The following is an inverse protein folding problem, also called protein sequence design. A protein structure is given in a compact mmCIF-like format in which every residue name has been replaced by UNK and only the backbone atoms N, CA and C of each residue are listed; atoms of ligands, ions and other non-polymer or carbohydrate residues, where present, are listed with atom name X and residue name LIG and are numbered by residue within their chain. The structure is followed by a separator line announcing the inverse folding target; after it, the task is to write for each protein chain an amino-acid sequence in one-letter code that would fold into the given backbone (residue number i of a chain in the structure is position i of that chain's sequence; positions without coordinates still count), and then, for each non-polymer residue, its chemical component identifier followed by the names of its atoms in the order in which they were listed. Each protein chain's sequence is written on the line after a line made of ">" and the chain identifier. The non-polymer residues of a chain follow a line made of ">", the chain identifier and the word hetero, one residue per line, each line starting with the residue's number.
data_IF_060044840277
#
_entry.id   IF_060044840277
#
_cell.length_a   1.000
_cell.length_b   1.000
_cell.length_c   1.000
_cell.angle_alpha   90.00
_cell.angle_beta   90.00
_cell.angle_gamma   90.00
#
_symmetry.space_group_name_H-M   'P 1'
#
loop_
_entity.id
_entity.type
_entity.pdbx_description
1 polymer ?
#
# COMPACT_ATOMS: atom_id res chain seq x y z
N UNK A 1 31.77 -10.94 -31.34
CA UNK A 1 30.94 -10.69 -30.42
C UNK A 1 30.91 -11.70 -29.39
N UNK A 2 30.49 -12.92 -29.41
CA UNK A 2 30.20 -14.01 -28.46
C UNK A 2 31.85 -14.34 -27.70
N UNK A 3 32.74 -14.01 -28.81
CA UNK A 3 34.04 -14.34 -27.97
C UNK A 3 34.73 -13.39 -26.70
N UNK A 4 34.18 -12.25 -27.32
CA UNK A 4 33.86 -10.89 -26.39
C UNK A 4 33.41 -11.46 -25.10
N UNK A 5 31.86 -11.51 -25.06
CA UNK A 5 31.52 -12.11 -24.08
C UNK A 5 31.66 -12.99 -23.14
N UNK A 6 32.79 -13.92 -23.62
CA UNK A 6 33.24 -15.15 -23.08
C UNK A 6 34.32 -14.21 -22.02
N UNK A 7 34.83 -13.58 -22.95
CA UNK A 7 36.58 -12.97 -22.69
C UNK A 7 36.31 -12.20 -21.30
N UNK A 8 34.70 -11.03 -21.02
CA UNK A 8 34.36 -10.17 -19.78
C UNK A 8 34.09 -11.15 -18.96
N UNK A 9 33.42 -12.52 -19.06
CA UNK A 9 33.05 -13.14 -18.23
C UNK A 9 34.15 -13.79 -17.07
N UNK A 10 35.56 -14.31 -18.06
CA UNK A 10 36.55 -14.29 -17.89
C UNK A 10 36.89 -13.32 -16.58
N UNK A 11 37.33 -12.05 -17.69
CA UNK A 11 37.82 -10.87 -17.12
C UNK A 11 37.24 -10.57 -15.71
N UNK A 12 36.29 -10.71 -15.25
CA UNK A 12 35.36 -10.23 -14.17
C UNK A 12 35.45 -11.25 -13.51
N UNK A 13 35.49 -12.54 -13.73
CA UNK A 13 35.96 -13.27 -12.65
C UNK A 13 37.57 -13.51 -12.74
N UNK A 14 38.58 -12.69 -12.42
CA UNK A 14 40.00 -12.49 -12.13
C UNK A 14 39.76 -11.72 -11.12
N UNK A 15 40.02 -11.38 -10.09
CA UNK A 15 40.32 -10.38 -9.02
C UNK A 15 40.10 -9.05 -8.89
N UNK A 16 39.52 -8.67 -9.63
CA UNK A 16 39.32 -6.87 -10.22
C UNK A 16 37.82 -6.41 -10.13
N UNK A 17 36.90 -7.20 -9.95
CA UNK A 17 35.24 -6.78 -10.33
C UNK A 17 34.60 -6.73 -8.42
N UNK A 18 34.94 -6.36 -7.65
CA UNK A 18 34.58 -6.09 -6.31
C UNK A 18 34.00 -4.71 -6.17
N UNK A 19 34.10 -4.30 -7.35
CA UNK A 19 33.10 -2.95 -7.15
C UNK A 19 31.46 -3.29 -7.70
N UNK A 20 30.48 -2.87 -6.60
CA UNK A 20 29.20 -3.09 -7.01
C UNK A 20 28.98 -2.41 -8.63
N UNK A 21 29.34 -1.03 -8.98
CA UNK A 21 28.53 -1.02 -10.30
C UNK A 21 28.88 -1.07 -11.20
N UNK A 22 30.14 -2.25 -11.14
CA UNK A 22 30.67 -2.97 -12.07
C UNK A 22 29.98 -3.84 -12.42
N UNK A 23 29.21 -4.68 -11.35
CA UNK A 23 28.14 -5.40 -11.42
C UNK A 23 26.86 -5.19 -12.00
N UNK A 24 26.76 -3.98 -11.84
CA UNK A 24 25.37 -3.86 -12.47
C UNK A 24 25.89 -3.35 -14.00
N UNK A 25 26.49 -3.08 -13.96
CA UNK A 25 27.08 -2.38 -15.93
C UNK A 25 27.43 -3.66 -17.06
N UNK A 26 28.35 -4.59 -16.25
CA UNK A 26 28.17 -5.78 -16.86
C UNK A 26 27.28 -6.96 -17.32
N UNK A 27 26.35 -6.85 -16.27
CA UNK A 27 24.76 -7.34 -15.77
C UNK A 27 24.35 -6.87 -16.93
N UNK A 28 23.99 -5.24 -17.04
CA UNK A 28 23.10 -4.82 -18.35
C UNK A 28 23.74 -4.61 -19.63
N UNK A 29 24.70 -5.21 -19.63
CA UNK A 29 25.52 -4.98 -21.17
C UNK A 29 25.45 -6.50 -21.52
N UNK A 30 25.18 -7.56 -20.92
CA UNK A 30 25.11 -8.77 -21.25
C UNK A 30 23.43 -9.09 -21.93
N UNK A 31 22.77 -8.03 -20.63
CA UNK A 31 21.56 -8.36 -21.06
C UNK A 31 20.89 -7.55 -22.43
N UNK A 32 21.47 -6.72 -22.49
CA UNK A 32 21.07 -5.74 -23.42
C UNK A 32 21.77 -6.36 -24.79
N UNK A 33 22.70 -6.90 -25.02
CA UNK A 33 23.14 -7.74 -26.00
C UNK A 33 22.34 -9.54 -26.09
N UNK A 34 21.51 -9.33 -25.07
CA UNK A 34 20.77 -11.13 -25.22
C UNK A 34 21.13 -11.48 -24.88
N UNK A 35 22.85 -11.55 -24.44
CA UNK A 35 23.65 -13.00 -23.54
C UNK A 35 22.97 -13.77 -22.71
N UNK A 36 21.86 -13.83 -22.19
CA UNK A 36 21.09 -14.16 -21.22
C UNK A 36 22.04 -15.83 -20.25
N UNK A 37 22.42 -16.84 -20.92
CA UNK A 37 23.29 -17.29 -20.18
C UNK A 37 24.31 -17.47 -19.39
N UNK A 38 25.11 -15.87 -20.32
CA UNK A 38 26.07 -15.43 -19.87
C UNK A 38 26.14 -14.42 -18.47
N UNK A 39 24.82 -14.07 -18.57
CA UNK A 39 24.58 -13.12 -17.58
C UNK A 39 24.04 -13.93 -16.20
N UNK A 40 23.53 -15.53 -16.31
CA UNK A 40 22.97 -16.37 -15.15
C UNK A 40 24.47 -16.94 -14.89
N UNK A 41 25.80 -17.14 -15.37
CA UNK A 41 26.71 -17.68 -15.03
C UNK A 41 27.46 -16.26 -14.11
N UNK A 42 27.15 -15.26 -14.51
CA UNK A 42 27.95 -14.11 -13.88
C UNK A 42 27.16 -13.44 -12.76
N UNK A 43 25.99 -13.79 -12.48
CA UNK A 43 25.47 -12.89 -11.66
C UNK A 43 25.61 -14.50 -10.26
N UNK A 44 25.52 -15.39 -10.62
CA UNK A 44 25.55 -16.60 -10.02
C UNK A 44 27.16 -16.95 -9.26
N UNK A 45 27.96 -16.31 -10.16
CA UNK A 45 29.64 -15.96 -9.55
C UNK A 45 29.59 -15.03 -8.72
N UNK A 46 28.72 -13.99 -9.08
CA UNK A 46 28.56 -12.24 -8.10
C UNK A 46 28.29 -13.32 -6.77
N UNK A 47 27.21 -13.71 -6.75
CA UNK A 47 26.59 -14.15 -5.49
C UNK A 47 27.07 -14.95 -4.60
N UNK A 48 27.85 -16.54 -5.28
CA UNK A 48 29.19 -17.11 -4.88
C UNK A 48 30.43 -16.29 -3.90
N UNK A 49 30.75 -15.25 -4.92
CA UNK A 49 31.97 -14.64 -4.22
C UNK A 49 31.36 -13.57 -3.37
N UNK A 50 30.03 -13.20 -3.26
CA UNK A 50 29.50 -12.46 -2.34
C UNK A 50 29.98 -10.63 -2.36
N UNK A 51 29.83 -10.25 -3.70
CA UNK A 51 30.50 -9.00 -4.07
C UNK A 51 29.14 -8.01 -3.72
N UNK A 52 27.64 -8.64 -4.39
CA UNK A 52 26.96 -7.95 -4.76
C UNK A 52 25.66 -8.81 -3.99
N UNK A 53 24.98 -8.92 -2.51
CA UNK A 53 24.11 -9.63 -2.60
C UNK A 53 22.94 -8.93 -2.16
N UNK A 54 22.13 -8.29 -3.11
CA UNK A 54 21.03 -8.08 -2.93
C UNK A 54 19.64 -8.37 -3.82
N UNK A 55 18.32 -7.98 -3.27
CA UNK A 55 17.29 -8.93 -3.74
C UNK A 55 17.32 -8.24 -5.80
N UNK A 56 17.70 -7.31 -5.95
CA UNK A 56 17.45 -6.93 -7.61
C UNK A 56 18.79 -7.89 -8.17
N UNK A 57 19.93 -8.62 -7.83
CA UNK A 57 20.68 -9.52 -8.32
C UNK A 57 20.32 -11.05 -8.12
N UNK A 58 19.52 -11.21 -7.38
CA UNK A 58 18.71 -12.77 -7.30
C UNK A 58 17.21 -12.47 -8.59
N UNK A 59 16.67 -11.62 -8.77
CA UNK A 59 15.88 -11.19 -9.67
C UNK A 59 16.10 -10.96 -10.95
N UNK A 60 17.54 -10.31 -10.93
CA UNK A 60 17.87 -10.41 -12.63
C UNK A 60 18.58 -11.95 -12.64
N UNK A 61 19.06 -12.39 -11.80
CA UNK A 61 19.44 -14.33 -12.06
C UNK A 61 17.93 -14.29 -12.58
N UNK A 62 16.95 -14.38 -12.24
CA UNK A 62 15.88 -15.26 -12.79
C UNK A 62 15.26 -14.98 -13.86
N UNK A 63 15.11 -13.84 -14.09
CA UNK A 63 14.87 -13.02 -15.74
C UNK A 63 15.90 -13.87 -16.43
N UNK A 64 17.43 -13.70 -16.18
CA UNK A 64 18.57 -13.81 -17.01
C UNK A 64 17.93 -15.56 -17.29
N UNK A 65 17.83 -16.63 -16.34
CA UNK A 65 17.38 -17.77 -15.92
C UNK A 65 16.38 -18.42 -17.05
N UNK A 66 15.68 -17.47 -17.12
CA UNK A 66 14.27 -17.72 -17.60
C UNK A 66 14.43 -17.38 -19.56
N UNK A 67 15.26 -16.63 -19.81
CA UNK A 67 15.40 -15.81 -21.15
C UNK A 67 16.47 -16.77 -21.62
N UNK A 68 17.65 -17.31 -20.77
CA UNK A 68 18.34 -18.46 -21.16
C UNK A 68 17.74 -20.06 -21.03
N UNK A 69 16.43 -20.32 -20.75
CA UNK A 69 16.29 -21.58 -20.82
C UNK A 69 16.53 -22.34 -19.67
N UNK A 70 16.87 -22.12 -18.54
CA UNK A 70 17.35 -22.57 -16.80
C UNK A 70 16.42 -23.70 -16.22
N UNK A 71 16.84 -24.29 -15.55
CA UNK A 71 15.73 -25.66 -15.06
C UNK A 71 14.88 -24.65 -14.17
N UNK A 72 13.34 -25.42 -14.29
CA UNK A 72 12.53 -24.51 -13.35
C UNK A 72 12.92 -24.67 -11.71
N UNK A 73 13.45 -25.40 -11.35
CA UNK A 73 13.56 -25.01 -10.15
C UNK A 73 14.66 -23.98 -10.33
N UNK A 74 15.72 -23.50 -11.00
CA UNK A 74 17.06 -22.58 -10.81
C UNK A 74 16.34 -21.49 -10.63
N UNK A 75 15.17 -21.26 -11.14
CA UNK A 75 14.54 -20.22 -11.85
C UNK A 75 13.87 -19.98 -10.23
N UNK A 76 12.99 -20.27 -9.83
CA UNK A 76 12.29 -20.84 -8.20
C UNK A 76 13.48 -20.63 -7.96
N UNK A 77 14.25 -21.52 -7.08
CA UNK A 77 15.00 -20.42 -6.04
C UNK A 77 15.48 -19.16 -6.34
N UNK A 78 16.03 -18.24 -7.24
CA UNK A 78 16.59 -17.58 -7.88
C UNK A 78 15.39 -16.27 -7.01
N UNK A 79 14.12 -16.62 -7.49
CA UNK A 79 12.72 -15.81 -7.15
C UNK A 79 12.41 -15.56 -5.68
N UNK A 80 12.57 -17.12 -5.47
CA UNK A 80 12.27 -16.71 -3.86
C UNK A 80 13.39 -16.31 -2.76
N UNK A 81 14.79 -16.40 -3.49
CA UNK A 81 15.93 -15.85 -2.50
C UNK A 81 15.72 -14.31 -2.53
N UNK A 82 15.06 -13.82 -3.31
CA UNK A 82 15.29 -12.75 -3.09
C UNK A 82 14.60 -11.73 -1.42
N UNK A 83 13.28 -13.15 -1.59
CA UNK A 83 12.36 -12.84 -0.36
C UNK A 83 13.49 -13.51 1.22
N UNK A 84 14.32 -13.79 0.46
CA UNK A 84 15.28 -14.00 1.99
C UNK A 84 15.85 -12.91 2.62
N UNK A 85 16.33 -11.90 1.88
CA UNK A 85 17.14 -10.95 2.03
C UNK A 85 15.85 -9.79 2.50
N UNK A 86 15.38 -9.88 2.20
CA UNK A 86 14.26 -8.89 2.56
C UNK A 86 12.46 -9.21 3.21
N UNK A 87 12.77 -10.28 4.32
CA UNK A 87 11.99 -10.93 4.96
C UNK A 87 10.63 -9.68 5.53
N UNK A 88 10.63 -8.81 5.51
CA UNK A 88 9.65 -7.89 5.44
C UNK A 88 9.20 -6.86 4.94
N UNK A 89 9.55 -7.26 3.00
CA UNK A 89 8.64 -6.47 2.17
C UNK A 89 7.52 -7.29 1.67
N UNK A 90 6.81 -6.80 1.87
CA UNK A 90 5.40 -6.99 1.41
C UNK A 90 5.21 -7.59 -0.56
N UNK A 91 5.68 -6.32 -0.97
CA UNK A 91 6.12 -6.41 -2.44
C UNK A 91 6.65 -7.22 -2.98
N UNK A 92 8.00 -7.65 -2.31
CA UNK A 92 8.63 -9.04 -3.10
C UNK A 92 7.64 -10.20 -2.79
N UNK A 93 7.03 -10.32 -1.88
CA UNK A 93 6.23 -11.62 -1.75
C UNK A 93 5.09 -11.58 -2.68
N UNK A 94 4.32 -10.34 -3.06
CA UNK A 94 3.07 -10.33 -3.98
C UNK A 94 4.15 -10.61 -5.28
N UNK A 95 5.29 -10.32 -5.67
CA UNK A 95 6.62 -10.39 -7.13
C UNK A 95 6.43 -12.03 -7.26
N UNK A 96 6.77 -12.60 -6.24
CA UNK A 96 7.44 -14.17 -5.70
C UNK A 96 6.03 -14.67 -5.98
N UNK A 97 4.56 -14.37 -5.50
CA UNK A 97 3.25 -14.96 -5.90
C UNK A 97 3.06 -14.93 -7.58
N UNK A 98 3.14 -13.91 -7.98
CA UNK A 98 3.03 -13.93 -9.62
C UNK A 98 3.74 -14.95 -10.50
N UNK A 99 5.16 -14.79 -9.56
CA UNK A 99 5.70 -15.60 -10.67
C UNK A 99 5.59 -17.41 -10.38
N UNK A 100 4.94 -17.89 -9.25
CA UNK A 100 5.08 -19.04 -8.52
C UNK A 100 3.05 -19.40 -9.46
N UNK A 101 2.58 -18.24 -9.53
CA UNK A 101 1.30 -18.56 -10.27
C UNK A 101 1.89 -18.47 -11.79
N UNK A 102 2.68 -18.15 -12.63
CA UNK A 102 2.94 -18.52 -14.07
C UNK A 102 3.38 -19.81 -14.04
N UNK A 103 4.25 -20.62 -13.13
CA UNK A 103 4.71 -21.76 -12.71
C UNK A 103 3.74 -22.66 -12.47
N UNK A 104 2.40 -22.26 -12.61
CA UNK A 104 0.91 -23.20 -12.05
C UNK A 104 1.35 -24.04 -10.70
N UNK A 105 2.47 -23.20 -9.68
CA UNK A 105 2.58 -23.27 -8.31
C UNK A 105 1.48 -22.57 -7.40
N UNK A 106 0.22 -22.87 -7.83
CA UNK A 106 -0.38 -21.80 -7.15
C UNK A 106 -0.81 -21.72 -5.40
N UNK A 107 -0.55 -23.23 -4.84
CA UNK A 107 -0.67 -23.49 -3.38
C UNK A 107 0.37 -22.33 -2.61
N UNK A 108 1.41 -22.16 -3.67
CA UNK A 108 2.84 -21.28 -3.04
C UNK A 108 2.47 -20.17 -3.43
N UNK A 109 1.84 -19.64 -4.56
CA UNK A 109 1.21 -18.49 -4.90
C UNK A 109 0.47 -18.12 -3.53
N UNK A 110 -0.55 -18.46 -3.17
CA UNK A 110 -1.51 -18.06 -2.29
C UNK A 110 -0.66 -18.20 -0.88
N UNK A 111 -0.28 -19.06 -0.79
CA UNK A 111 1.19 -18.39 0.51
C UNK A 111 1.42 -17.01 0.35
N UNK A 112 2.24 -16.95 -0.57
CA UNK A 112 3.09 -15.81 -0.56
C UNK A 112 2.49 -14.56 -0.49
N UNK A 113 1.08 -15.17 -1.41
CA UNK A 113 -0.45 -13.71 -1.21
C UNK A 113 -0.24 -13.13 0.36
N UNK A 114 -0.86 -14.75 0.70
CA UNK A 114 -1.30 -14.59 2.76
C UNK A 114 0.08 -13.67 3.23
N UNK A 115 1.68 -14.20 2.97
CA UNK A 115 2.07 -13.84 4.08
C UNK A 115 2.66 -11.89 3.48
N UNK A 116 2.42 -11.54 2.35
CA UNK A 116 1.99 -10.16 1.41
C UNK A 116 0.83 -9.58 2.49
N UNK A 117 0.38 -10.01 2.62
CA UNK A 117 -1.08 -9.44 3.37
C UNK A 117 -1.14 -9.29 5.08
N UNK A 118 -0.25 -10.46 5.77
CA UNK A 118 0.39 -10.44 6.46
C UNK A 118 1.08 -9.19 7.18
N UNK A 119 1.90 -8.43 6.28
CA UNK A 119 3.10 -7.52 6.22
C UNK A 119 2.50 -6.44 6.12
N UNK A 120 1.71 -6.21 4.74
CA UNK A 120 0.84 -4.99 4.48
C UNK A 120 -0.77 -5.76 4.70
N UNK A 121 -1.59 -5.72 5.42
CA UNK A 121 -3.28 -5.54 5.84
C UNK A 121 -3.72 -4.56 5.00
N UNK A 122 -3.13 -3.58 4.87
CA UNK A 122 -3.84 -2.45 4.02
C UNK A 122 -3.92 -2.20 3.17
N UNK A 123 -2.92 -3.10 2.24
CA UNK A 123 -2.94 -3.02 0.70
C UNK A 123 -4.29 -3.97 0.13
N UNK A 124 -5.05 -3.57 -1.18
CA UNK A 124 -5.87 -4.52 -2.23
C UNK A 124 -5.33 -5.60 -2.66
N UNK A 125 -3.70 -5.45 -3.32
CA UNK A 125 -2.94 -6.22 -4.05
C UNK A 125 -3.12 -7.52 -3.70
N UNK A 126 -2.82 -7.90 -2.56
CA UNK A 126 -2.45 -9.68 -1.75
C UNK A 126 -3.95 -10.31 -2.29
N UNK A 127 -4.99 -9.75 -1.51
CA UNK A 127 -5.94 -10.16 -2.04
C UNK A 127 -6.77 -10.08 -3.38
N UNK A 128 -6.41 -9.19 -4.33
CA UNK A 128 -7.24 -9.44 -5.58
C UNK A 128 -5.98 -10.40 -6.40
N UNK A 129 -4.71 -10.63 -5.89
CA UNK A 129 -3.97 -11.71 -6.57
C UNK A 129 -4.41 -12.81 -6.01
N UNK A 130 -4.52 -13.19 -4.81
CA UNK A 130 -5.19 -14.16 -4.31
C UNK A 130 -6.53 -14.48 -4.80
N UNK A 131 -7.24 -13.59 -5.13
CA UNK A 131 -8.86 -14.47 -5.59
C UNK A 131 -8.52 -15.14 -6.89
N UNK A 132 -7.38 -14.54 -7.78
CA UNK A 132 -6.60 -15.02 -9.01
C UNK A 132 -6.47 -16.53 -8.94
N UNK A 133 -5.53 -16.02 -8.03
CA UNK A 133 -4.49 -17.92 -7.87
C UNK A 133 -5.48 -19.15 -7.06
N UNK A 134 -6.74 -18.33 -6.30
CA UNK A 134 -7.12 -19.29 -5.44
C UNK A 134 -8.24 -19.91 -6.85
N UNK A 135 -8.96 -19.07 -7.99
CA UNK A 135 -9.60 -19.28 -8.77
C UNK A 135 -9.24 -20.91 -9.42
N UNK A 136 -7.45 -20.46 -9.67
CA UNK A 136 -6.90 -21.18 -10.81
C UNK A 136 -6.21 -22.46 -9.85
N UNK A 137 -6.58 -22.31 -8.72
CA UNK A 137 -6.30 -23.81 -7.81
C UNK A 137 -7.50 -24.13 -7.63
N UNK A 138 -8.87 -23.83 -7.38
CA UNK A 138 -9.93 -24.40 -6.85
C UNK A 138 -9.88 -24.38 -5.59
N UNK A 139 -8.98 -23.40 -4.98
CA UNK A 139 -9.14 -23.68 -3.24
C UNK A 139 -10.33 -22.62 -2.98
N UNK A 140 -11.49 -22.92 -2.47
CA UNK A 140 -12.88 -22.43 -2.00
C UNK A 140 -12.31 -21.79 -0.58
N UNK A 141 -10.78 -22.38 0.25
CA UNK A 141 -10.79 -21.63 1.34
C UNK A 141 -10.09 -20.09 0.95
N UNK A 142 -9.24 -20.23 0.40
CA UNK A 142 -8.50 -19.62 0.32
C UNK A 142 -9.04 -18.03 -0.78
N UNK A 143 -9.93 -18.27 -1.52
CA UNK A 143 -11.05 -18.07 -1.96
C UNK A 143 -12.00 -16.62 -1.20
N UNK A 144 -12.70 -17.41 -0.18
CA UNK A 144 -13.52 -16.48 0.88
C UNK A 144 -12.65 -16.10 1.69
N UNK A 145 -11.32 -16.42 2.36
CA UNK A 145 -10.32 -15.78 3.00
C UNK A 145 -10.00 -14.37 2.26
N UNK A 146 -9.85 -14.16 0.94
CA UNK A 146 -9.66 -13.13 -0.05
C UNK A 146 -10.39 -12.15 -0.11
N UNK A 147 -12.04 -13.01 -0.53
CA UNK A 147 -13.02 -12.28 -0.71
C UNK A 147 -13.57 -11.39 0.36
N UNK A 148 -12.85 -12.09 1.70
CA UNK A 148 -13.66 -12.04 2.98
C UNK A 148 -13.21 -10.35 3.36
N UNK A 149 -11.53 -10.46 3.11
CA UNK A 149 -11.31 -9.76 3.71
C UNK A 149 -11.24 -8.02 2.79
N UNK A 150 -11.12 -8.56 1.07
CA UNK A 150 -11.98 -7.21 0.37
C UNK A 150 -12.68 -6.76 1.04
N UNK A 151 -13.92 -7.33 1.57
CA UNK A 151 -15.27 -6.38 2.13
C UNK A 151 -15.17 -6.11 3.08
N UNK A 152 -14.03 -6.64 4.61
CA UNK A 152 -14.15 -6.03 5.56
C UNK A 152 -13.66 -4.83 5.86
N UNK A 153 -13.44 -4.04 4.68
CA UNK A 153 -12.84 -2.79 4.66
C UNK A 153 -12.84 -2.03 3.16
N UNK A 154 -12.33 -0.98 3.25
CA UNK A 154 -12.27 -0.30 2.31
C UNK A 154 -11.19 -0.09 2.04
N UNK A 155 -10.72 0.30 0.24
CA UNK A 155 -9.51 0.92 -0.72
C UNK A 155 -9.36 2.28 -0.74
N UNK A 156 -8.37 2.79 -1.07
CA UNK A 156 -8.28 3.84 -1.49
C UNK A 156 -8.52 4.03 -2.62
N UNK A 157 -8.36 2.97 -3.60
CA UNK A 157 -7.93 3.20 -4.74
C UNK A 157 -9.18 2.35 -5.21
N UNK A 158 -9.79 2.15 -6.48
CA UNK A 158 -10.80 1.18 -7.14
C UNK A 158 -11.81 0.37 -6.08
N UNK A 159 -12.25 1.25 -4.93
CA UNK A 159 -12.70 0.66 -4.12
C UNK A 159 -14.16 -0.42 -4.43
N UNK A 160 -14.87 0.74 -5.15
CA UNK A 160 -16.02 0.02 -6.04
C UNK A 160 -16.11 -1.33 -6.89
N UNK A 161 -15.00 -1.26 -7.44
CA UNK A 161 -14.91 -2.20 -8.29
C UNK A 161 -14.55 -3.59 -7.24
N UNK A 162 -13.19 -2.94 -6.48
CA UNK A 162 -12.99 -4.17 -5.57
C UNK A 162 -14.02 -5.22 -4.43
N UNK A 163 -15.10 -4.10 -4.27
CA UNK A 163 -16.25 -4.58 -3.41
C UNK A 163 -16.78 -5.06 -3.92
N UNK A 164 -17.22 -4.76 -5.38
CA UNK A 164 -17.81 -5.61 -6.26
C UNK A 164 -17.46 -7.25 -6.83
N UNK A 165 -16.38 -6.97 -6.84
CA UNK A 165 -15.70 -8.63 -7.05
C UNK A 165 -15.69 -9.16 -6.02
N UNK A 166 -15.35 -8.89 -5.07
CA UNK A 166 -15.49 -9.47 -3.77
C UNK A 166 -17.02 -10.19 -3.88
N UNK A 167 -18.08 -9.64 -3.71
CA UNK A 167 -19.22 -9.80 -3.75
C UNK A 167 -19.63 -10.55 -5.03
N UNK A 168 -19.29 -10.61 -5.68
CA UNK A 168 -19.26 -11.80 -7.18
C UNK A 168 -18.89 -12.54 -6.78
N UNK A 169 -17.83 -12.80 -6.32
CA UNK A 169 -16.85 -14.41 -5.69
C UNK A 169 -17.49 -14.81 -4.94
N UNK A 170 -17.73 -14.03 -3.76
CA UNK A 170 -18.40 -14.78 -2.70
C UNK A 170 -19.53 -15.39 -2.60
N UNK A 171 -20.54 -14.84 -3.52
CA UNK A 171 -21.67 -15.29 -3.94
C UNK A 171 -21.87 -16.38 -4.83
N UNK A 172 -20.83 -16.38 -5.79
CA UNK A 172 -20.12 -17.60 -7.06
C UNK A 172 -20.00 -18.70 -6.18
N UNK A 173 -18.90 -18.47 -5.01
CA UNK A 173 -18.35 -19.40 -4.21
C UNK A 173 -19.54 -20.04 -3.20
N UNK A 174 -21.18 -19.14 -2.30
CA UNK A 174 -21.64 -19.57 -1.74
C UNK A 174 -22.42 -20.53 -2.38
N UNK A 175 -22.71 -20.63 -3.51
CA UNK A 175 -23.93 -21.21 -4.50
C UNK A 175 -23.45 -22.56 -4.66
N UNK A 176 -21.61 -22.59 -5.17
CA UNK A 176 -20.81 -23.72 -5.35
C UNK A 176 -21.04 -24.51 -4.16
N UNK A 177 -20.77 -23.99 -3.26
CA UNK A 177 -20.31 -24.61 -1.95
C UNK A 177 -21.87 -25.40 -1.37
N UNK A 178 -22.89 -24.98 -1.30
CA UNK A 178 -24.40 -24.96 -1.11
C UNK A 178 -24.60 -26.24 -2.13
N UNK A 179 -24.22 -26.30 -3.37
CA UNK A 179 -24.98 -27.53 -4.59
C UNK A 179 -23.68 -28.47 -3.69
N UNK A 180 -22.58 -28.35 -3.58
CA UNK A 180 -21.84 -30.08 -2.95
C UNK A 180 -22.31 -30.20 -1.24
N UNK A 181 -23.16 -29.29 -0.34
CA UNK A 181 -23.59 -29.76 0.82
C UNK A 181 -22.15 -29.57 1.63
N UNK A 182 -21.97 -28.03 1.55
CA UNK A 182 -20.35 -27.57 2.22
C UNK A 182 -21.10 -26.94 3.24
N UNK A 183 -21.04 -27.35 4.22
CA UNK A 183 -20.98 -26.39 5.46
C UNK A 183 -20.62 -24.47 5.24
N UNK A 184 -19.38 -24.80 4.67
CA UNK A 184 -18.68 -23.50 4.71
C UNK A 184 -19.79 -22.89 3.64
N UNK A 185 -20.79 -23.09 3.17
CA UNK A 185 -21.06 -22.09 2.58
C UNK A 185 -21.96 -20.83 2.86
N UNK A 186 -22.42 -20.89 4.45
CA UNK A 186 -22.96 -20.07 5.08
C UNK A 186 -22.11 -18.65 5.58
N UNK A 187 -20.84 -19.30 5.80
CA UNK A 187 -20.03 -18.03 6.17
C UNK A 187 -19.52 -17.54 4.54
N UNK A 188 -19.27 -17.96 3.64
CA UNK A 188 -19.51 -17.68 2.45
C UNK A 188 -20.54 -16.72 1.57
N UNK A 189 -21.68 -16.57 2.45
CA UNK A 189 -22.99 -15.82 2.23
C UNK A 189 -23.21 -14.68 2.92
N UNK A 190 -22.14 -14.52 4.09
CA UNK A 190 -22.18 -13.87 5.10
C UNK A 190 -22.15 -12.48 4.57
N UNK A 191 -22.24 -11.98 3.47
CA UNK A 191 -21.78 -10.85 2.85
C UNK A 191 -22.49 -10.04 3.66
N UNK A 192 -23.58 -9.34 4.29
CA UNK A 192 -24.03 -8.15 5.35
C UNK A 192 -23.29 -8.11 6.35
N UNK A 193 -22.78 -9.05 6.85
CA UNK A 193 -21.88 -9.03 8.09
C UNK A 193 -20.37 -8.75 7.33
N UNK A 194 -19.81 -9.28 6.57
CA UNK A 194 -18.30 -8.59 5.90
C UNK A 194 -18.45 -7.61 5.90
N UNK A 195 -19.59 -6.79 4.89
CA UNK A 195 -19.90 -5.40 4.34
C UNK A 195 -20.03 -4.25 5.46
N UNK A 196 -20.02 -4.62 6.76
CA UNK A 196 -20.51 -3.79 7.90
C UNK A 196 -19.12 -2.36 7.82
N UNK A 197 -20.12 -1.25 7.90
CA UNK A 197 -19.04 -0.17 8.76
C UNK A 197 -19.87 0.31 9.82
N UNK A 198 -18.57 0.58 11.05
CA UNK A 198 -18.80 1.34 12.19
C UNK A 198 -19.16 2.63 11.98
N UNK A 199 -18.25 3.51 11.07
CA UNK A 199 -18.75 5.02 10.77
C UNK A 199 -18.69 5.10 9.19
N UNK A 200 -19.34 5.70 8.67
CA UNK A 200 -19.14 6.24 6.94
C UNK A 200 -19.61 8.09 7.13
N UNK A 201 -19.21 8.92 6.73
CA UNK A 201 -19.01 10.38 6.87
C UNK A 201 -19.02 10.44 5.41
N UNK A 202 -20.31 11.10 4.73
CA UNK A 202 -20.82 11.51 3.13
C UNK A 202 -20.40 13.23 3.29
N UNK A 203 -19.64 14.01 2.24
CA UNK A 203 -19.87 15.52 2.75
C UNK A 203 -20.48 15.32 1.02
N UNK A 204 -21.65 16.24 0.84
CA UNK A 204 -22.40 16.53 -0.37
C UNK A 204 -22.59 17.78 -0.48
N UNK A 205 -22.35 18.61 -1.56
CA UNK A 205 -22.66 20.06 -1.95
C UNK A 205 -23.19 20.33 -3.51
N UNK A 206 -24.18 21.22 -3.31
CA UNK A 206 -24.36 21.47 -4.97
C UNK A 206 -23.74 23.17 -5.33
N UNK A 207 -23.31 23.01 -6.82
CA UNK A 207 -22.56 24.15 -7.26
C UNK A 207 -21.32 23.86 -7.66
N UNK A 208 -21.09 24.84 -8.78
CA UNK A 208 -19.62 24.72 -9.36
C UNK A 208 -18.54 24.89 -8.11
N UNK A 209 -18.26 23.97 -7.35
CA UNK A 209 -17.20 24.12 -5.83
C UNK A 209 -16.59 22.58 -5.79
N UNK A 210 -15.31 23.17 -5.19
CA UNK A 210 -14.27 21.88 -4.96
C UNK A 210 -14.76 21.68 -2.96
N UNK A 211 -15.26 21.07 -2.43
CA UNK A 211 -14.53 20.53 -1.14
C UNK A 211 -13.74 19.78 -0.64
N UNK A 212 -13.15 19.96 0.17
CA UNK A 212 -11.90 18.77 0.68
C UNK A 212 -12.93 18.42 2.14
N UNK A 213 -13.21 16.89 2.48
CA UNK A 213 -13.60 16.91 3.77
C UNK A 213 -12.66 16.21 4.20
N UNK A 214 -11.93 16.80 5.38
CA UNK A 214 -11.28 16.27 6.37
C UNK A 214 -11.99 15.58 7.88
N UNK A 215 -11.26 14.69 8.42
CA UNK A 215 -11.10 13.50 9.70
C UNK A 215 -10.34 13.44 10.16
N UNK A 216 -10.55 14.11 11.61
CA UNK A 216 -9.66 14.20 12.70
C UNK A 216 -10.05 12.62 13.07
N UNK A 217 -9.49 11.79 13.93
CA UNK A 217 -9.71 10.98 14.08
C UNK A 217 -9.39 10.36 15.54
N UNK A 218 -10.17 9.93 16.68
CA UNK A 218 -9.72 9.74 18.14
C UNK A 218 -8.40 9.60 18.87
N UNK A 219 -7.45 8.79 17.65
CA UNK A 219 -6.22 8.61 18.35
C UNK A 219 -5.26 9.64 17.27
N UNK A 220 -6.09 11.13 16.87
CA UNK A 220 -5.12 12.28 16.52
C UNK A 220 -4.94 11.99 14.78
N UNK A 221 -5.09 10.73 14.02
CA UNK A 221 -4.57 10.92 12.53
C UNK A 221 -5.80 11.95 11.74
N UNK A 222 -5.46 12.27 10.84
CA UNK A 222 -6.30 13.19 10.20
C UNK A 222 -6.29 12.44 8.49
N UNK A 223 -7.48 11.87 8.19
CA UNK A 223 -8.25 11.22 6.74
C UNK A 223 -8.42 12.78 5.72
N UNK A 224 -7.94 12.71 4.67
CA UNK A 224 -8.00 13.68 3.64
C UNK A 224 -8.05 13.15 2.35
N UNK A 225 -7.99 13.96 1.22
CA UNK A 225 -7.45 13.74 -0.75
C UNK A 225 -6.16 13.18 -0.09
N UNK A 226 -5.61 13.93 0.20
CA UNK A 226 -3.64 13.65 0.22
C UNK A 226 -3.53 12.57 1.02
N UNK A 227 -3.94 11.84 2.29
CA UNK A 227 -3.96 11.34 2.66
C UNK A 227 -4.89 10.12 3.68
N UNK A 228 -5.10 9.39 1.91
CA UNK A 228 -6.37 8.84 2.23
C UNK A 228 -6.23 7.19 3.12
N UNK A 229 -5.33 6.97 3.61
CA UNK A 229 -5.25 6.28 4.39
C UNK A 229 -5.34 6.69 6.16
N UNK A 230 -5.28 5.83 7.06
CA UNK A 230 -4.90 6.32 8.55
C UNK A 230 -4.31 5.18 9.46
N UNK A 231 -3.90 5.44 10.15
CA UNK A 231 -3.63 4.58 11.48
C UNK A 231 -4.41 3.93 12.25
N UNK A 232 -5.76 5.30 12.28
CA UNK A 232 -7.03 4.53 13.02
C UNK A 232 -8.27 4.09 12.15
N UNK A 233 -7.59 3.38 11.05
CA UNK A 233 -8.52 2.54 10.06
C UNK A 233 -9.08 3.19 8.97
N UNK A 234 -9.14 4.44 9.25
CA UNK A 234 -9.93 5.18 8.23
C UNK A 234 -9.64 5.61 6.99
N UNK A 235 -10.28 5.52 5.80
CA UNK A 235 -9.88 5.46 4.42
C UNK A 235 -10.85 6.29 3.80
N UNK A 236 -10.47 7.32 2.90
CA UNK A 236 -10.98 8.52 2.38
C UNK A 236 -11.69 7.88 0.66
N UNK A 237 -12.83 8.16 0.54
CA UNK A 237 -12.80 7.57 -0.89
C UNK A 237 -13.36 8.96 -1.77
N UNK A 238 -12.57 9.37 -2.52
CA UNK A 238 -12.94 10.63 -3.64
C UNK A 238 -14.02 11.05 -3.76
N UNK A 239 -14.35 11.60 -4.90
CA UNK A 239 -15.01 12.09 -6.08
C UNK A 239 -15.17 10.72 -6.84
N UNK A 240 -16.04 10.47 -7.42
CA UNK A 240 -16.40 9.64 -8.78
C UNK A 240 -16.44 10.27 -10.04
N UNK A 241 -15.83 10.44 -11.09
CA UNK A 241 -16.58 11.14 -12.21
C UNK A 241 -18.36 11.15 -12.79
N UNK A 242 -18.85 9.83 -11.88
CA UNK A 242 -20.22 9.79 -11.47
C UNK A 242 -20.87 10.31 -10.36
N UNK A 243 -20.56 10.96 -9.33
CA UNK A 243 -20.64 11.16 -8.26
C UNK A 243 -19.80 12.81 -8.07
N UNK A 244 -20.06 13.78 -8.57
CA UNK A 244 -19.31 14.45 -8.65
C UNK A 244 -20.25 15.41 -7.59
N UNK A 245 -19.39 16.48 -6.76
CA UNK A 245 -19.72 17.04 -5.50
C UNK A 245 -19.91 16.06 -4.75
N UNK A 246 -19.40 15.02 -4.17
CA UNK A 246 -19.46 14.06 -3.05
C UNK A 246 -17.96 13.52 -2.62
N UNK A 247 -17.92 13.70 -1.60
CA UNK A 247 -16.67 12.82 -0.80
C UNK A 247 -16.73 12.00 0.38
N UNK A 248 -16.15 10.98 0.52
CA UNK A 248 -16.72 10.19 1.81
C UNK A 248 -15.77 9.30 2.33
N UNK A 249 -15.55 9.60 3.33
CA UNK A 249 -14.95 8.82 4.76
C UNK A 249 -15.54 8.13 5.43
N UNK A 250 -14.74 6.79 5.22
CA UNK A 250 -15.01 5.79 6.06
C UNK A 250 -14.31 4.87 7.02
N UNK A 251 -14.90 4.50 8.03
CA UNK A 251 -13.95 3.45 9.08
C UNK A 251 -14.87 2.30 9.12
N UNK A 252 -14.41 0.60 8.65
CA UNK A 252 -14.71 -0.30 8.92
C UNK A 252 -15.28 -0.87 10.43
N UNK A 253 -14.07 -0.86 10.55
CA UNK A 253 -13.78 -0.45 12.00
C UNK A 253 -13.35 0.49 12.80
N UNK A 254 -14.04 1.09 13.64
CA UNK A 254 -14.36 2.58 14.02
C UNK A 254 -13.54 2.54 15.30
N UNK A 255 -12.23 3.74 15.74
CA UNK A 255 -11.91 3.74 17.27
C UNK A 255 -13.28 4.52 18.16
N UNK A 256 -13.63 3.72 19.59
CA UNK A 256 -14.40 4.91 20.37
C UNK A 256 -14.00 6.22 20.56
N UNK A 257 -14.40 7.39 20.38
CA UNK A 257 -14.18 8.26 21.10
C UNK A 257 -14.89 9.40 20.07
N UNK A 258 -14.23 10.89 19.64
CA UNK A 258 -14.65 12.11 18.98
C UNK A 258 -13.83 11.62 18.00
N UNK A 259 -14.47 12.21 16.85
CA UNK A 259 -14.06 12.55 15.24
C UNK A 259 -15.11 14.11 14.97
N UNK A 260 -13.79 14.57 14.75
CA UNK A 260 -13.64 16.05 14.07
C UNK A 260 -13.83 16.33 12.68
N UNK A 261 -14.88 16.79 12.07
CA UNK A 261 -15.14 16.58 11.06
C UNK A 261 -14.97 18.73 10.05
N UNK A 262 -14.30 18.62 9.14
CA UNK A 262 -13.84 20.02 8.80
C UNK A 262 -14.14 19.61 7.03
N UNK A 263 -14.74 21.10 6.34
CA UNK A 263 -15.22 20.49 5.14
C UNK A 263 -14.43 22.11 5.07
N UNK A 264 -13.33 21.97 3.95
CA UNK A 264 -12.65 22.72 3.58
C UNK A 264 -12.99 23.41 1.94
N UNK A 265 -13.29 24.37 1.72
CA UNK A 265 -13.47 25.34 0.40
C UNK A 265 -12.03 25.96 -0.27
N UNK A 266 -11.46 24.29 -1.57
CA UNK A 266 -10.72 24.46 -2.34
C UNK A 266 -10.92 25.62 -3.36
N UNK A 267 -12.20 25.49 -4.26
CA UNK A 267 -12.07 26.81 -4.70
C UNK A 267 -13.92 26.65 -5.40
N UNK A 268 -13.80 27.92 -6.32
CA UNK A 268 -15.64 27.84 -6.62
C UNK A 268 -16.70 28.57 -5.75
N UNK A 269 -18.23 28.31 -5.69
CA UNK A 269 -19.22 28.77 -4.99
C UNK A 269 -20.11 27.42 -4.54
N UNK A 270 -20.15 27.10 -3.71
CA UNK A 270 -21.97 26.67 -3.26
C UNK A 270 -22.99 27.18 -3.58
N UNK A 271 -24.06 26.31 -3.46
CA UNK A 271 -25.29 26.66 -3.35
C UNK A 271 -25.67 27.62 -2.29
N UNK A 272 -25.29 28.58 -1.94
CA UNK A 272 -25.98 29.56 -0.66
C UNK A 272 -24.88 29.03 0.60
N UNK A 273 -23.68 28.99 -0.01
CA UNK A 273 -22.52 28.95 0.86
C UNK A 273 -22.59 27.60 2.08
N UNK A 274 -23.21 26.53 1.68
CA UNK A 274 -23.73 25.50 2.64
C UNK A 274 -22.73 24.10 2.12
N UNK A 275 -22.87 23.13 3.01
CA UNK A 275 -23.01 22.12 2.50
C UNK A 275 -23.66 20.62 3.43
N UNK A 276 -23.61 20.09 3.04
CA UNK A 276 -24.57 18.66 4.07
C UNK A 276 -23.34 17.73 4.21
N UNK A 277 -23.23 17.46 5.33
CA UNK A 277 -22.33 16.09 5.95
C UNK A 277 -23.48 15.49 6.48
N UNK A 278 -23.34 13.77 5.80
CA UNK A 278 -24.26 12.98 6.55
C UNK A 278 -23.08 12.29 7.21
N UNK A 279 -23.93 11.44 8.35
CA UNK A 279 -23.20 10.52 9.44
C UNK A 279 -24.00 9.07 9.40
N UNK A 280 -23.31 8.09 8.78
CA UNK A 280 -23.94 6.86 9.51
C UNK A 280 -23.12 6.39 10.19
N UNK A 281 -23.20 5.73 11.18
CA UNK A 281 -23.26 4.88 12.39
C UNK A 281 -23.61 3.26 11.85
N UNK A 282 -22.45 2.60 11.81
CA UNK A 282 -22.88 1.11 11.78
C UNK A 282 -23.99 0.70 10.68
N UNK A 283 -23.31 1.20 9.08
CA UNK A 283 -23.78 1.27 8.29
C UNK A 283 -23.98 -0.42 7.58
N UNK A 284 -24.76 -0.80 7.33
CA UNK A 284 -24.84 -2.67 7.01
C UNK A 284 -25.23 -3.73 7.96
N UNK A 285 -25.83 -2.86 9.45
CA UNK A 285 -26.22 -3.46 10.54
C UNK A 285 -28.08 -2.93 10.62
N UNK A 286 -28.41 -4.11 11.78
CA UNK A 286 -29.74 -4.03 12.49
C UNK A 286 -29.59 -2.29 13.32
N UNK A 287 -28.24 -2.27 13.62
CA UNK A 287 -28.03 -0.48 14.44
C UNK A 287 -27.49 0.52 13.65
N UNK A 288 -28.10 0.42 12.77
CA UNK A 288 -27.67 1.38 11.54
C UNK A 288 -28.55 2.78 11.90
N UNK A 289 -27.90 3.77 12.05
CA UNK A 289 -28.37 4.50 12.51
C UNK A 289 -27.54 6.12 11.57
N UNK A 290 -28.59 7.42 11.20
CA UNK A 290 -27.99 8.13 9.99
C UNK A 290 -28.57 9.55 10.76
N UNK A 291 -27.33 10.50 10.73
CA UNK A 291 -27.14 12.01 11.58
C UNK A 291 -27.07 13.10 10.27
N UNK A 292 -27.81 13.91 9.84
CA UNK A 292 -27.48 14.81 8.72
C UNK A 292 -27.22 16.09 9.35
N UNK A 293 -26.11 16.93 8.90
CA UNK A 293 -25.77 18.20 9.54
C UNK A 293 -25.59 19.19 8.23
N UNK A 294 -26.84 20.23 8.54
CA UNK A 294 -26.21 21.55 7.41
C UNK A 294 -24.80 22.05 7.78
N UNK A 295 -23.96 22.12 7.12
CA UNK A 295 -22.65 22.99 7.17
C UNK A 295 -22.72 24.53 6.76
N UNK A 296 -22.39 25.11 7.51
CA UNK A 296 -22.00 27.02 7.18
C UNK A 296 -20.63 26.94 6.71
N UNK A 297 -20.92 27.18 5.43
CA UNK A 297 -18.84 27.53 5.21
C UNK A 297 -18.01 28.49 5.76
N UNK A 298 -18.85 29.56 5.71
CA UNK A 298 -18.40 30.88 6.37
C UNK A 298 -17.81 30.91 7.41
N UNK A 299 -18.67 29.85 8.51
CA UNK A 299 -18.17 29.70 10.30
C UNK A 299 -17.06 29.17 10.06
N UNK A 300 -16.52 27.99 9.06
CA UNK A 300 -15.22 27.27 9.72
C UNK A 300 -15.12 26.72 10.27
N UNK A 301 -16.10 26.06 11.20
CA UNK A 301 -16.37 25.34 12.61
C UNK A 301 -16.49 24.04 12.48
N UNK A 302 -15.69 23.11 12.82
CA UNK A 302 -15.49 21.62 12.76
C UNK A 302 -17.16 21.31 13.51
N UNK A 303 -17.27 19.89 12.61
CA UNK A 303 -18.51 19.50 13.44
C UNK A 303 -18.07 17.97 14.29
N UNK A 304 -18.33 18.08 15.63
CA UNK A 304 -17.95 17.30 16.51
C UNK A 304 -18.83 15.95 16.48
N UNK A 305 -18.46 14.25 16.15
CA UNK A 305 -19.49 13.47 16.10
C UNK A 305 -18.92 12.54 17.34
N UNK A 306 -19.66 11.64 18.15
CA UNK A 306 -18.89 10.79 19.11
C UNK A 306 -19.45 9.07 18.72
N UNK A 307 -18.40 8.75 18.30
CA UNK A 307 -19.11 7.14 18.49
C UNK A 307 -18.55 6.57 19.79
N UNK A 308 -20.12 6.10 20.05
CA UNK A 308 -19.94 5.23 21.05
C UNK A 308 -19.49 3.67 21.06
N UNK A 309 -19.84 3.11 19.87
CA UNK A 309 -19.51 1.59 19.89
C UNK A 309 -18.39 1.44 18.45
N UNK A 310 -17.17 1.62 18.43
CA UNK A 310 -16.07 1.64 17.76
C UNK A 310 -15.79 -0.09 17.80
N UNK A 311 -15.35 -0.73 16.92
CA UNK A 311 -14.62 -2.03 17.42
C UNK A 311 -13.18 -1.87 17.27
N UNK A 312 -12.77 -1.11 16.70
CA UNK A 312 -11.19 -0.88 16.27
C UNK A 312 -10.39 -0.15 17.82
N UNK A 313 -9.63 -1.61 18.06
CA UNK A 313 -8.86 -1.94 19.64
C UNK A 313 -7.11 -1.25 18.82
N UNK A 314 -6.79 -1.19 17.37
CA UNK A 314 -5.56 -1.45 17.28
C UNK A 314 -5.22 -0.05 16.11
N UNK A 315 -4.05 0.16 16.05
CA UNK A 315 -3.63 0.86 14.74
C UNK A 315 -3.21 0.03 13.92
N UNK A 316 -3.70 0.87 12.71
CA UNK A 316 -3.56 0.63 11.15
C UNK A 316 -2.22 0.73 10.72
N UNK A 317 -1.08 -0.08 10.72
CA UNK A 317 0.27 -0.09 9.60
C UNK A 317 -0.41 0.87 8.29
N UNK A 318 0.40 1.83 7.74
CA UNK A 318 -0.31 2.58 6.70
C UNK A 318 1.46 2.50 5.76
N UNK A 319 1.39 1.45 4.55
CA UNK A 319 1.96 1.96 3.37
C UNK A 319 2.47 3.52 3.28
N UNK A 320 4.17 3.61 3.25
CA UNK A 320 4.59 4.67 2.68
C UNK A 320 4.21 5.33 1.39
N UNK A 321 3.97 6.79 1.02
CA UNK A 321 3.10 6.80 -0.46
C UNK A 321 4.03 6.56 -1.63
N UNK A 322 4.87 6.50 -1.10
CA UNK A 322 6.18 5.88 -2.43
C UNK A 322 5.90 4.29 -2.83
N UNK A 323 4.89 3.60 -1.90
CA UNK A 323 4.59 2.46 -2.10
C UNK A 323 3.34 1.81 -2.48
N UNK A 324 2.30 3.18 -2.35
CA UNK A 324 1.44 3.15 -2.10
C UNK A 324 0.58 2.81 -4.24
N UNK A 325 -0.04 2.11 -4.65
CA UNK A 325 -0.39 1.60 -5.81
C UNK A 325 -1.58 2.99 -6.34
N UNK A 326 -0.62 3.54 -7.24
CA UNK A 326 -1.87 4.96 -7.81
C UNK A 326 -3.46 4.73 -8.55
N UNK A 327 -3.28 3.52 -9.21
CA UNK A 327 -4.22 3.05 -10.16
C UNK A 327 -4.28 1.88 -10.81
N UNK A 328 -5.50 0.54 -10.76
CA UNK A 328 -4.89 -0.57 -11.77
C UNK A 328 -4.28 -0.17 -13.15
N UNK A 329 -5.08 1.42 -13.49
CA UNK A 329 -3.87 1.74 -14.85
C UNK A 329 -2.20 1.97 -14.79
N UNK A 330 -2.07 2.19 -13.85
CA UNK A 330 -0.60 1.90 -13.67
C UNK A 330 0.10 0.77 -13.96
N UNK A 331 -0.33 -0.25 -13.32
CA UNK A 331 -0.18 -1.86 -13.19
C UNK A 331 -0.27 -2.24 -14.69
N UNK A 332 -0.88 -1.45 -15.36
CA UNK A 332 -1.01 -2.23 -16.68
C UNK A 332 0.37 -1.75 -17.77
N UNK A 333 1.03 -0.43 -17.55
CA UNK A 333 1.80 0.45 -17.85
C UNK A 333 3.73 -0.07 -17.62
N UNK A 334 3.40 -0.37 -16.41
CA UNK A 334 4.49 -1.34 -16.20
C UNK A 334 5.08 -2.99 -17.15
N UNK A 335 4.10 -3.28 -17.16
CA UNK A 335 4.00 -4.59 -17.71
C UNK A 335 4.51 -4.54 -19.32
N UNK A 336 4.53 -2.98 -19.97
CA UNK A 336 4.68 -3.36 -21.01
C UNK A 336 6.48 -2.42 -21.25
N UNK A 337 7.34 -2.56 -20.38
CA UNK A 337 9.06 -2.14 -20.41
C UNK A 337 9.73 -3.18 -20.96
N UNK A 338 10.64 -3.06 -22.22
CA UNK A 338 11.68 -3.87 -21.97
C UNK A 338 12.48 -3.85 -20.90
N UNK A 339 12.92 -5.77 -21.38
CA UNK A 339 13.43 -6.41 -20.03
C UNK A 339 14.96 -5.61 -19.78
N UNK A 340 15.75 -4.76 -20.76
CA UNK A 340 16.56 -3.80 -20.31
C UNK A 340 16.44 -2.56 -19.34
N UNK A 341 15.15 -2.12 -19.62
CA UNK A 341 14.37 -1.10 -18.81
C UNK A 341 14.19 -1.72 -17.26
N UNK A 342 13.19 -3.07 -17.14
CA UNK A 342 13.10 -3.58 -16.24
C UNK A 342 14.15 -3.60 -14.81
N UNK A 343 15.32 -4.15 -15.81
CA UNK A 343 16.89 -4.06 -14.89
C UNK A 343 17.07 -3.51 -14.75
N UNK A 344 17.27 -2.22 -14.86
CA UNK A 344 17.84 -0.72 -14.65
C UNK A 344 16.91 -0.15 -13.61
N UNK A 345 15.34 -0.38 -13.75
CA UNK A 345 14.91 0.19 -12.54
C UNK A 345 14.83 -0.28 -11.27
N UNK A 346 14.94 -1.50 -11.52
CA UNK A 346 14.76 -2.62 -10.56
C UNK A 346 16.70 -2.10 -9.82
N UNK A 347 17.87 -2.09 -10.67
CA UNK A 347 19.01 -1.56 -10.36
C UNK A 347 18.87 0.01 -9.89
N UNK A 348 17.87 0.78 -9.46
CA UNK A 348 18.10 2.08 -9.47
C UNK A 348 18.18 2.33 -7.95
N UNK A 349 18.69 2.42 -6.67
CA UNK A 349 18.85 2.61 -5.28
C UNK A 349 17.97 4.06 -4.55
N UNK A 350 16.80 4.49 -5.57
CA UNK A 350 15.93 5.58 -5.51
C UNK A 350 14.97 4.82 -3.69
N UNK A 351 15.75 4.70 -2.64
CA UNK A 351 15.27 4.95 -1.21
C UNK A 351 15.24 5.99 -0.46
N UNK A 352 15.33 7.02 -1.40
CA UNK A 352 15.61 8.65 -0.79
C UNK A 352 15.53 9.09 -1.60
N UNK A 353 13.97 10.23 -0.82
CA UNK A 353 13.39 11.25 -1.75
C UNK A 353 13.99 12.24 -2.39
N UNK A 354 14.48 12.31 -3.33
CA UNK A 354 15.60 13.20 -4.31
C UNK A 354 15.72 12.62 -5.44
N UNK A 355 14.77 13.48 -6.61
CA UNK A 355 14.20 13.23 -8.03
C UNK A 355 16.17 13.76 -7.96
N UNK A 356 16.84 12.62 -8.87
CA UNK A 356 18.23 13.13 -9.70
C UNK A 356 17.41 13.20 -11.05
N UNK A 357 18.09 14.01 -11.80
CA UNK A 357 17.41 14.46 -13.44
C UNK A 357 17.71 13.76 -14.29
N UNK A 358 17.51 12.83 -14.41
CA UNK A 358 17.81 11.85 -15.67
C UNK A 358 18.95 13.28 -16.82
N UNK A 359 19.57 12.54 -16.96
CA UNK A 359 20.26 13.21 -18.26
C UNK A 359 20.09 12.45 -19.28
N UNK A 360 19.21 12.92 -20.18
CA UNK A 360 18.41 12.92 -21.75
C UNK A 360 19.78 12.51 -22.66
N UNK A 361 19.85 11.51 -22.87
CA UNK A 361 20.25 11.25 -24.07
C UNK A 361 19.70 10.21 -25.08
N UNK A 362 19.27 10.75 -26.32
CA UNK A 362 18.40 10.47 -27.88
C UNK A 362 17.33 10.74 -28.01
N UNK A 363 17.24 12.28 -28.65
CA UNK A 363 16.53 12.03 -29.72
C UNK A 363 15.10 11.93 -29.98
N UNK A 364 14.88 12.33 -29.13
CA UNK A 364 12.32 12.57 -28.81
C UNK A 364 12.76 13.96 -28.90
N UNK A 365 11.74 14.36 -29.35
CA UNK A 365 10.47 15.59 -29.47
C UNK A 365 10.00 15.48 -28.00
N UNK A 366 10.31 16.82 -26.86
CA UNK A 366 9.30 16.29 -25.67
C UNK A 366 7.57 16.95 -26.52
N UNK A 367 6.81 16.02 -25.57
CA UNK A 367 5.80 16.70 -25.83
C UNK A 367 5.56 17.16 -24.34
N UNK A 368 5.32 18.64 -24.41
CA UNK A 368 5.19 18.54 -22.90
C UNK A 368 4.13 19.08 -22.56
N UNK A 369 3.71 17.83 -22.01
CA UNK A 369 3.15 17.76 -20.63
C UNK A 369 3.35 19.02 -19.62
N UNK A 370 2.25 19.61 -19.79
CA UNK A 370 2.10 20.89 -19.05
C UNK A 370 2.12 20.07 -17.82
N UNK A 371 3.24 20.23 -16.66
CA UNK A 371 3.04 19.65 -15.12
C UNK A 371 1.92 20.21 -14.70
N UNK A 372 0.86 19.44 -13.34
CA UNK A 372 -0.12 20.36 -13.30
C UNK A 372 0.56 21.14 -12.30
N UNK A 373 0.47 22.28 -12.43
CA UNK A 373 0.33 23.67 -11.74
C UNK A 373 0.61 23.32 -10.29
N UNK A 374 1.78 23.77 -9.60
CA UNK A 374 1.75 23.43 -8.48
C UNK A 374 0.58 24.20 -7.78
N UNK A 375 0.06 23.06 -6.67
CA UNK A 375 -1.07 23.96 -5.95
C UNK A 375 -0.66 25.23 -5.10
N UNK A 376 -1.39 26.30 -5.16
CA UNK A 376 -1.34 27.30 -4.47
C UNK A 376 -0.74 26.95 -3.07
N UNK A 377 0.27 27.81 -2.64
CA UNK A 377 0.17 27.76 -1.55
C UNK A 377 -0.93 28.47 -0.07
N UNK A 378 -1.56 26.91 0.41
CA UNK A 378 -2.74 27.23 1.35
C UNK A 378 -2.59 27.68 2.80
N UNK A 379 -1.16 28.47 3.13
CA UNK A 379 -0.83 28.75 4.29
C UNK A 379 -0.48 28.19 5.24
N UNK A 380 -0.82 26.46 5.36
CA UNK A 380 -1.03 25.93 6.25
C UNK A 380 -0.13 24.43 6.14
N UNK A 381 0.49 23.86 7.48
CA UNK A 381 1.01 22.58 7.79
C UNK A 381 0.20 21.83 6.70
N UNK A 382 1.15 20.73 6.08
CA UNK A 382 0.81 19.87 5.43
C UNK A 382 1.31 18.46 5.50
N UNK A 383 0.20 17.61 6.32
CA UNK A 383 0.78 16.07 6.63
C UNK A 383 1.23 15.18 4.91
N UNK A 384 2.99 15.05 4.95
CA UNK A 384 3.14 14.27 3.99
C UNK A 384 2.72 12.69 4.30
N UNK A 385 3.21 12.56 5.59
CA UNK A 385 2.84 10.86 5.62
C UNK A 385 2.51 10.48 7.88
N UNK A 386 1.81 9.48 7.05
CA UNK A 386 1.86 9.15 8.73
C UNK A 386 1.33 7.80 8.80
N UNK A 387 2.20 7.05 10.28
CA UNK A 387 2.36 5.21 10.22
C UNK A 387 2.21 5.09 11.52
N UNK A 388 2.15 3.60 11.63
CA UNK A 388 2.02 3.38 13.04
C UNK A 388 3.76 2.50 13.27
N UNK A 389 4.19 2.70 14.53
CA UNK A 389 5.76 2.15 14.49
C UNK A 389 5.20 1.49 15.89
N UNK A 390 5.41 0.37 15.56
CA UNK A 390 5.07 -0.83 16.18
C UNK A 390 6.34 -1.10 17.40
N UNK A 391 6.24 -0.94 18.85
CA UNK A 391 7.59 -0.94 19.69
C UNK A 391 8.01 -2.21 19.81
N UNK A 392 9.60 -2.23 19.72
CA UNK A 392 10.89 -2.96 20.13
C UNK A 392 10.68 -3.78 21.26
N UNK A 393 9.94 -3.40 22.14
CA UNK A 393 9.94 -4.42 24.20
C UNK A 393 8.11 -4.95 23.73
N UNK A 394 7.94 -6.17 24.39
CA UNK A 394 6.99 -6.62 24.69
C UNK A 394 5.77 -5.82 25.09
N UNK A 395 5.03 -5.45 25.50
CA UNK A 395 3.72 -4.45 26.00
C UNK A 395 4.28 -2.88 25.94
N UNK A 396 5.17 -2.82 25.49
CA UNK A 396 4.98 -0.70 25.22
C UNK A 396 4.09 -0.30 24.43
N UNK A 397 3.92 0.51 24.42
CA UNK A 397 3.10 1.50 23.82
C UNK A 397 3.04 1.60 22.73
N UNK A 398 2.19 1.59 21.92
CA UNK A 398 1.81 1.99 20.42
C UNK A 398 2.19 3.62 20.17
N UNK A 399 3.26 3.66 19.05
CA UNK A 399 2.83 5.17 18.61
C UNK A 399 2.85 5.34 17.32
N UNK A 400 2.13 6.74 16.90
CA UNK A 400 1.91 6.91 16.05
C UNK A 400 3.38 7.79 15.43
N UNK A 401 3.25 8.18 14.72
CA UNK A 401 4.14 9.10 13.81
C UNK A 401 3.62 9.67 12.76
N UNK A 402 3.62 11.31 12.62
CA UNK A 402 3.12 11.71 11.79
C UNK A 402 4.13 13.09 11.15
N UNK A 403 4.52 12.66 10.05
CA UNK A 403 5.73 13.68 9.32
C UNK A 403 5.24 15.07 8.59
N UNK A 404 5.37 16.20 8.84
CA UNK A 404 4.48 17.24 8.61
C UNK A 404 5.51 18.03 8.22
N UNK A 405 5.02 18.94 6.71
CA UNK A 405 5.67 19.82 6.26
C UNK A 405 5.08 20.99 6.61
N UNK A 406 5.66 22.43 6.54
CA UNK A 406 5.36 23.43 8.05
C UNK A 406 5.34 24.42 6.31
N UNK A 407 4.43 25.27 6.55
CA UNK A 407 3.14 25.71 5.16
C UNK A 407 4.97 26.81 4.81
N UNK A 408 6.08 26.78 5.25
CA UNK A 408 7.14 27.58 4.75
C UNK A 408 7.76 26.63 3.36
N UNK A 409 7.62 25.48 4.20
CA UNK A 409 8.20 24.23 3.59
C UNK A 409 9.52 24.51 3.34
N UNK A 410 10.37 24.88 4.63
CA UNK A 410 11.43 25.27 5.02
C UNK A 410 11.80 24.35 6.10
N UNK A 411 10.60 23.28 7.17
CA UNK A 411 10.89 22.86 8.14
C UNK A 411 9.87 21.68 7.87
N UNK A 412 10.44 20.12 8.35
CA UNK A 412 9.85 19.25 8.58
C UNK A 412 9.32 19.25 9.97
N UNK A 413 8.11 18.89 10.47
CA UNK A 413 7.90 18.86 11.73
C UNK A 413 8.04 17.08 12.20
N UNK A 414 8.71 16.17 12.98
CA UNK A 414 7.84 15.08 13.17
C UNK A 414 7.42 14.64 14.38
N UNK A 415 6.34 14.34 14.30
CA UNK A 415 4.71 14.13 15.71
C UNK A 415 5.05 12.94 15.95
N UNK A 416 5.79 12.28 17.16
CA UNK A 416 5.44 11.13 17.67
C UNK A 416 4.50 11.23 18.91
N UNK A 417 3.46 10.88 18.91
CA UNK A 417 2.17 10.54 19.73
C UNK A 417 1.82 9.12 19.98
N UNK A 418 2.09 9.22 21.38
CA UNK A 418 1.70 7.60 22.04
C UNK A 418 0.34 7.38 21.96
N UNK A 419 -0.01 6.33 21.96
CA UNK A 419 -1.63 5.72 21.49
C UNK A 419 -2.32 5.09 22.96
N UNK A 420 -2.82 5.94 23.93
CA UNK A 420 -3.24 5.20 25.17
C UNK A 420 -4.30 3.68 24.60
N UNK A 421 -4.06 2.49 24.59
CA UNK A 421 -5.57 1.50 24.79
C UNK A 421 -6.02 2.05 26.18
N UNK A 422 -7.33 2.78 26.24
CA UNK A 422 -7.92 2.81 27.05
C UNK A 422 -8.54 1.17 27.38
N UNK A 423 -7.65 0.59 27.70
CA UNK A 423 -8.13 -1.16 28.44
C UNK A 423 -8.40 -0.22 30.19
N UNK A 424 -9.53 -0.50 30.31
CA UNK A 424 -10.17 -0.67 31.86
C UNK A 424 -9.75 -1.42 32.76
N UNK A 425 -8.29 -1.42 33.29
CA UNK A 425 -7.93 -2.21 34.50
C UNK A 425 -6.25 -1.88 34.39
N UNK A 426 -5.94 -1.04 34.32
CA UNK A 426 -4.23 -0.95 34.81
C UNK A 426 -4.19 0.08 36.07
N UNK A 427 -4.14 -0.43 37.19
CA UNK A 427 -3.45 0.16 38.59
C UNK A 427 -2.77 0.93 38.41
N UNK A 428 -2.70 2.51 38.86
CA UNK A 428 -1.09 3.17 38.35
C UNK A 428 -0.26 2.55 39.62
N UNK A 429 0.67 2.04 38.97
CA UNK A 429 2.05 1.22 40.17
C UNK A 429 2.76 1.97 39.26
N UNK A 430 3.70 3.42 39.86
CA UNK A 430 4.20 4.49 39.63
C UNK A 430 5.63 3.84 38.53
N UNK A 431 5.13 4.20 37.24
CA UNK A 431 6.44 3.81 35.97
C UNK A 431 7.37 4.89 36.24
N UNK A 432 8.70 4.49 36.77
CA UNK A 432 9.67 5.40 36.78
C UNK A 432 10.40 5.17 35.01
N UNK A 433 10.10 6.58 34.23
CA UNK A 433 11.12 6.02 32.76
C UNK A 433 12.70 6.53 33.27
N UNK A 434 12.89 5.18 32.55
CA UNK A 434 14.46 5.41 32.75
C UNK A 434 14.54 5.18 31.33
N UNK A 435 15.11 6.55 31.07
CA UNK A 435 15.26 6.89 29.41
C UNK A 435 16.78 6.67 29.50
N UNK A 436 17.68 5.27 29.22
CA UNK A 436 18.67 5.16 28.55
C UNK A 436 19.43 5.18 27.57
N UNK A 437 18.62 6.62 26.63
CA UNK A 437 18.78 6.81 25.16
C UNK A 437 19.51 8.61 25.07
N UNK A 438 19.83 8.96 26.25
CA UNK A 438 20.79 10.23 26.50
C UNK A 438 21.79 10.29 27.40
N UNK A 439 22.86 10.05 26.84
CA UNK A 439 24.07 9.53 26.72
C UNK A 439 24.42 11.28 28.06
N UNK A 440 24.02 11.37 29.49
CA UNK A 440 24.52 12.28 30.50
C UNK A 440 23.41 13.62 30.79
N UNK A 441 22.36 12.49 31.22
CA UNK A 441 21.15 13.75 32.18
C UNK A 441 21.46 13.34 33.64
N UNK A 442 22.14 13.28 34.42
CA UNK A 442 21.56 13.65 35.72
C UNK A 442 21.21 15.26 36.59
#
# INVERSE_FOLDING_TARGET
>A
MAEISGKMVQLANRDKCDNPSMVIAISDFLAMNRYFDHAADFLKANIRKGIVVKPWVYEALAIALRESGGSPAEIERAEVAAIDLEPADGHGFLKAATTMAEMKRYTMALAFCKQAAHLEPNTSAPFEAAIKFAELADDTKAMDWAASNLMKQDWPADNKDLQELARIKSEALARKLKQSGNDQAQNAASIKEKGRRDLVIKLAWQGDADLDLQVKEPVGSICNPTNTQTVGGGVFLGDSLTEAGLETYTAAEAFKGNYEIRVKKVWGKTLGDKAQVRVIHNQGTAQQHEEIFSIDLTKNAPLVVKVNEGRRTELAYVSPPSLRPTSRSEKIRMVSKDVGTQLRDIADPEVTGFQRGTSIASGAIPIEMEAPAPSKNDGNDKILYQTRVQSFMKNAMDVTTQVVLSSDRRSMRVSVTPVFESTANIKPGATVVNSSVIPGGN
#
